data_IF_012660976272
#
_entry.id   IF_012660976272
#
_cell.length_a   1.000
_cell.length_b   1.000
_cell.length_c   1.000
_cell.angle_alpha   90.00
_cell.angle_beta   90.00
_cell.angle_gamma   90.00
#
_symmetry.space_group_name_H-M   'P 1'
#
loop_
_entity.id
_entity.type
_entity.pdbx_description
1 polymer ?
#
# COMPACT_ATOMS: atom_id res chain seq x y z
N UNK A 1 40.25 60.66 7.91
CA UNK A 1 40.13 59.19 6.57
C UNK A 1 38.82 58.44 7.05
N UNK A 2 39.23 57.52 8.33
CA UNK A 2 38.23 56.72 9.10
C UNK A 2 36.48 57.20 9.16
N UNK A 3 35.79 58.87 9.37
CA UNK A 3 34.40 58.81 9.20
C UNK A 3 34.18 59.10 7.97
N UNK A 4 35.05 59.40 6.45
CA UNK A 4 34.44 59.18 5.52
C UNK A 4 33.92 57.73 5.02
N UNK A 5 35.27 57.18 5.63
CA UNK A 5 34.89 55.33 5.37
C UNK A 5 33.27 55.62 5.84
N UNK A 6 33.34 55.39 6.96
CA UNK A 6 31.56 54.79 8.07
C UNK A 6 30.55 55.70 6.88
N UNK A 7 30.32 56.99 6.83
CA UNK A 7 29.56 57.62 5.74
C UNK A 7 29.30 56.81 4.66
N UNK A 8 30.16 56.77 3.86
CA UNK A 8 29.85 55.56 3.03
C UNK A 8 29.24 54.48 2.79
N UNK A 9 29.71 53.60 3.62
CA UNK A 9 29.21 52.28 4.13
C UNK A 9 27.88 52.52 4.83
N UNK A 10 27.33 53.45 5.37
CA UNK A 10 26.39 53.53 5.59
C UNK A 10 25.38 54.20 4.81
N UNK A 11 25.54 55.01 3.86
CA UNK A 11 25.23 55.16 2.43
C UNK A 11 24.94 54.32 1.73
N UNK A 12 25.36 53.24 1.30
CA UNK A 12 25.58 51.82 0.65
C UNK A 12 24.88 50.57 1.41
N UNK A 13 24.43 50.96 2.89
CA UNK A 13 23.24 50.16 3.47
C UNK A 13 22.12 50.61 2.99
N UNK A 14 21.76 51.91 3.78
CA UNK A 14 20.51 52.63 3.29
C UNK A 14 20.12 52.80 1.95
N UNK A 15 21.26 52.30 0.67
CA UNK A 15 20.37 52.70 -0.50
C UNK A 15 20.24 50.77 -0.98
N UNK A 16 21.04 50.44 -0.18
CA UNK A 16 20.52 48.47 -0.57
C UNK A 16 18.86 48.33 0.05
N UNK A 17 18.85 49.18 1.41
CA UNK A 17 17.70 48.98 2.19
C UNK A 17 16.51 49.27 1.58
N UNK A 18 16.64 50.45 0.86
CA UNK A 18 15.32 50.95 0.08
C UNK A 18 15.36 50.51 -1.35
N UNK A 19 16.29 50.16 -1.88
CA UNK A 19 16.02 49.18 -3.23
C UNK A 19 15.09 47.65 -2.94
N UNK A 20 15.90 47.10 -1.72
CA UNK A 20 15.03 45.92 -0.82
C UNK A 20 13.37 46.44 -1.14
N UNK A 21 13.51 47.61 -0.40
CA UNK A 21 11.97 47.84 0.21
C UNK A 21 10.87 47.78 -0.60
N UNK A 22 11.93 49.09 -1.92
CA UNK A 22 11.12 49.08 -3.05
C UNK A 22 10.68 47.78 -4.15
N UNK A 23 11.46 46.77 -3.82
CA UNK A 23 10.88 45.67 -4.70
C UNK A 23 10.66 44.34 -4.05
N UNK A 24 9.95 45.04 -2.81
CA UNK A 24 8.83 44.43 -2.53
C UNK A 24 7.77 44.72 -2.93
N UNK A 25 7.60 43.85 -4.23
CA UNK A 25 5.98 43.67 -4.69
C UNK A 25 5.10 43.74 -3.57
N UNK A 26 3.73 44.28 -3.10
CA UNK A 26 3.20 43.72 -2.00
C UNK A 26 2.89 42.39 -2.67
N UNK A 27 2.43 41.34 -1.91
CA UNK A 27 2.12 40.10 -1.79
C UNK A 27 0.56 40.30 -1.73
N UNK A 28 0.00 40.81 -2.81
CA UNK A 28 -1.45 40.84 -2.82
C UNK A 28 -2.14 39.98 -1.74
N UNK A 29 -2.31 40.36 -0.74
CA UNK A 29 -3.09 39.55 0.30
C UNK A 29 -4.37 39.36 -0.24
N UNK A 30 -4.57 37.85 -0.77
CA UNK A 30 -5.44 37.35 -1.75
C UNK A 30 -6.70 37.87 -0.79
N UNK A 31 -7.73 38.27 -1.07
CA UNK A 31 -8.86 39.06 -0.72
C UNK A 31 -9.41 38.02 0.34
N UNK A 32 -9.85 37.63 1.38
CA UNK A 32 -10.65 36.75 2.37
C UNK A 32 -11.64 36.45 1.75
N UNK A 33 -11.99 35.61 0.04
CA UNK A 33 -12.86 34.87 0.12
C UNK A 33 -13.57 34.19 1.07
N UNK A 34 -14.64 34.73 1.56
CA UNK A 34 -15.49 33.55 1.92
C UNK A 34 -16.31 32.82 0.80
N UNK A 35 -14.86 31.79 0.94
CA UNK A 35 -14.90 30.37 0.53
C UNK A 35 -16.12 29.79 0.68
N UNK A 36 -17.41 30.13 0.75
CA UNK A 36 -18.32 29.08 1.15
C UNK A 36 -17.85 27.74 0.37
N UNK A 37 -17.24 27.19 1.21
CA UNK A 37 -16.15 25.78 0.39
C UNK A 37 -17.49 24.55 0.67
N UNK A 38 -18.38 24.57 -0.09
CA UNK A 38 -19.31 23.77 -0.57
C UNK A 38 -18.27 22.00 -0.55
N UNK A 39 -18.12 21.79 0.31
CA UNK A 39 -16.92 20.40 0.39
C UNK A 39 -17.54 19.61 -0.67
N UNK A 40 -16.54 19.68 -2.46
CA UNK A 40 -17.25 18.63 -3.11
C UNK A 40 -17.07 16.73 -2.91
N UNK A 41 -17.91 16.40 -2.76
CA UNK A 41 -18.32 14.93 -3.04
C UNK A 41 -16.85 14.30 -1.85
N UNK A 42 -17.57 13.57 -0.81
CA UNK A 42 -16.55 12.96 -0.13
C UNK A 42 -15.11 12.69 0.12
N UNK A 43 -14.42 13.52 0.64
CA UNK A 43 -13.36 12.99 0.57
C UNK A 43 -13.13 11.67 0.89
N UNK A 44 -12.58 11.33 -0.49
CA UNK A 44 -11.93 9.45 -0.20
C UNK A 44 -10.55 9.44 0.11
N UNK A 45 -10.30 9.24 1.40
CA UNK A 45 -8.92 8.69 2.24
C UNK A 45 -8.80 6.90 2.07
N UNK A 46 -7.52 6.89 1.81
CA UNK A 46 -6.87 5.29 1.55
C UNK A 46 -6.16 4.91 2.83
N UNK A 47 -6.45 4.22 3.40
CA UNK A 47 -5.47 3.42 4.36
C UNK A 47 -5.31 2.14 4.58
N UNK A 48 -3.95 1.92 5.07
CA UNK A 48 -3.37 0.70 4.77
C UNK A 48 -3.24 0.14 6.16
N UNK A 49 -3.51 -1.34 6.32
CA UNK A 49 -2.74 -1.90 7.50
C UNK A 49 -1.86 -3.34 7.13
N UNK A 50 -1.35 -3.10 7.99
CA UNK A 50 -0.01 -3.79 7.94
C UNK A 50 0.11 -5.17 7.35
N UNK A 51 -0.93 -5.94 7.83
CA UNK A 51 -1.31 -7.28 7.55
C UNK A 51 -1.83 -7.44 5.19
N UNK A 52 -0.89 -6.51 4.92
CA UNK A 52 -1.34 -6.55 3.61
C UNK A 52 -2.78 -5.97 2.85
N UNK A 53 -3.86 -4.78 3.77
CA UNK A 53 -4.82 -4.64 3.07
C UNK A 53 -5.10 -3.04 3.11
N UNK A 54 -5.67 -2.64 2.11
CA UNK A 54 -6.37 -1.14 2.31
C UNK A 54 -7.45 -1.75 2.55
N UNK A 55 -7.70 -0.13 3.19
CA UNK A 55 -9.47 0.38 2.95
C UNK A 55 -9.52 1.92 2.78
N UNK A 56 -10.62 1.82 1.67
CA UNK A 56 -10.93 3.18 0.95
C UNK A 56 -12.19 3.53 1.65
N UNK A 57 -12.80 4.99 2.39
CA UNK A 57 -13.69 5.52 2.96
C UNK A 57 -14.12 6.12 1.70
N UNK A 58 -15.44 5.64 1.30
CA UNK A 58 -16.27 6.78 1.30
C UNK A 58 -17.56 7.03 2.03
N UNK A 59 -17.54 7.94 2.65
CA UNK A 59 -17.73 8.60 3.63
C UNK A 59 -17.91 7.70 5.01
N UNK A 60 -18.49 7.08 5.92
CA UNK A 60 -19.02 6.92 6.89
C UNK A 60 -19.31 5.51 7.08
N UNK A 61 -20.26 5.04 6.01
CA UNK A 61 -21.15 4.19 5.88
C UNK A 61 -20.73 3.02 5.49
N UNK A 62 -19.36 2.90 4.54
CA UNK A 62 -19.15 1.80 3.21
C UNK A 62 -17.70 2.05 3.35
N UNK A 63 -16.66 0.80 3.71
CA UNK A 63 -15.50 0.89 3.31
C UNK A 63 -14.98 -0.02 2.55
N UNK A 64 -14.67 0.01 1.27
CA UNK A 64 -14.32 -0.46 0.26
C UNK A 64 -12.70 -1.05 0.64
N UNK A 65 -12.57 -2.11 0.33
CA UNK A 65 -11.36 -2.98 1.30
C UNK A 65 -10.37 -4.17 0.16
N UNK A 66 -9.17 -4.05 -0.18
CA UNK A 66 -8.79 -4.70 -0.77
C UNK A 66 -7.32 -4.97 -0.29
N UNK A 67 -6.52 -5.95 -1.29
CA UNK A 67 -4.97 -6.46 -1.09
C UNK A 67 -3.88 -5.60 -1.75
N UNK A 68 -2.76 -4.86 -1.08
CA UNK A 68 -1.87 -4.03 -1.00
C UNK A 68 -1.38 -4.49 -2.17
N UNK A 69 -0.46 -3.76 -2.92
CA UNK A 69 0.76 -3.88 -3.84
C UNK A 69 1.73 -5.48 -3.71
N UNK A 70 1.92 -4.60 -2.09
CA UNK A 70 3.00 -6.16 -1.67
C UNK A 70 2.74 -7.04 -1.98
N UNK A 71 1.52 -7.32 -1.54
CA UNK A 71 1.38 -9.03 -1.26
C UNK A 71 0.58 -9.70 -2.89
N UNK A 72 0.19 -8.82 -3.78
CA UNK A 72 0.21 -9.16 -5.06
C UNK A 72 1.35 -9.32 -5.29
N UNK A 73 2.25 -8.97 -5.30
CA UNK A 73 3.61 -8.97 -6.34
C UNK A 73 4.41 -10.01 -5.41
N UNK A 74 4.01 -10.22 -4.14
CA UNK A 74 4.86 -11.61 -3.24
C UNK A 74 4.56 -12.93 -3.34
N UNK A 75 3.30 -13.17 -3.99
CA UNK A 75 2.48 -14.26 -4.44
C UNK A 75 2.66 -14.63 -5.69
N UNK A 76 2.55 -13.05 -6.45
CA UNK A 76 2.79 -13.33 -8.19
C UNK A 76 1.53 -13.59 -8.76
N UNK A 77 1.75 -14.22 -10.29
CA UNK A 77 0.35 -14.07 -10.53
C UNK A 77 -0.69 -15.10 -10.02
N UNK A 78 -2.09 -14.38 -9.27
CA UNK A 78 -2.58 -14.97 -8.60
C UNK A 78 -3.80 -16.56 -9.24
N UNK A 79 -3.80 -17.29 -8.82
CA UNK A 79 -4.63 -18.30 -10.01
C UNK A 79 -5.82 -18.75 -9.20
N UNK A 80 -6.25 -18.33 -7.69
CA UNK A 80 -7.05 -18.21 -7.13
C UNK A 80 -7.36 -17.95 -6.19
N UNK A 81 -8.49 -17.66 -5.60
CA UNK A 81 -8.71 -16.67 -4.15
C UNK A 81 -9.73 -17.16 -3.41
N UNK A 82 -9.68 -17.16 -2.04
CA UNK A 82 -10.99 -17.55 -1.17
C UNK A 82 -11.49 -15.87 -0.42
N UNK A 83 -12.91 -15.75 -1.26
CA UNK A 83 -13.31 -14.55 -0.90
C UNK A 83 -14.50 -14.42 0.62
N UNK A 84 -14.31 -13.41 0.88
CA UNK A 84 -15.27 -13.39 1.99
C UNK A 84 -17.14 -13.62 1.47
N UNK A 85 -18.04 -14.13 2.41
CA UNK A 85 -19.51 -13.82 2.20
C UNK A 85 -20.58 -12.91 2.22
N UNK A 86 -20.73 -12.47 1.37
CA UNK A 86 -21.72 -11.00 1.73
C UNK A 86 -22.95 -11.79 3.20
N UNK A 87 -22.83 -10.50 3.97
CA UNK A 87 -23.39 -10.99 5.23
C UNK A 87 -22.88 -11.28 6.58
N UNK A 88 -21.25 -11.27 5.89
CA UNK A 88 -20.45 -12.23 6.97
C UNK A 88 -20.18 -11.07 7.95
N UNK A 89 -19.81 -11.44 9.25
CA UNK A 89 -19.70 -10.71 10.14
C UNK A 89 -17.72 -10.90 10.37
N UNK A 90 -16.62 -9.75 9.78
CA UNK A 90 -15.18 -9.70 10.02
C UNK A 90 -15.43 -8.86 10.64
N UNK A 91 -14.04 -8.79 11.73
CA UNK A 91 -13.27 -7.95 12.66
C UNK A 91 -11.92 -7.84 12.18
N UNK A 92 -11.79 -6.19 12.75
CA UNK A 92 -9.96 -5.86 12.20
C UNK A 92 -8.81 -7.30 12.62
N UNK A 93 -7.97 -7.41 11.82
CA UNK A 93 -7.34 -8.32 12.27
C UNK A 93 -7.87 -10.03 12.21
N UNK A 94 -8.98 -10.12 11.65
CA UNK A 94 -9.38 -11.67 10.80
C UNK A 94 -8.66 -11.27 9.44
N UNK A 95 -9.01 -12.63 8.74
CA UNK A 95 -8.64 -13.11 7.36
C UNK A 95 -9.70 -12.44 7.10
N UNK A 96 -9.09 -11.64 5.74
CA UNK A 96 -10.17 -10.89 4.64
C UNK A 96 -10.18 -11.36 3.70
N UNK A 97 -9.09 -12.32 2.81
CA UNK A 97 -8.79 -12.88 1.48
C UNK A 97 -7.78 -13.48 1.58
N UNK A 98 -8.27 -14.91 0.64
CA UNK A 98 -6.48 -15.73 0.27
C UNK A 98 -6.00 -15.52 -0.85
N UNK A 99 -4.76 -15.34 -1.14
CA UNK A 99 -4.52 -15.59 -2.40
C UNK A 99 -3.87 -17.15 -2.56
N UNK A 100 -4.03 -17.80 -3.63
CA UNK A 100 -3.24 -18.88 -4.30
C UNK A 100 -2.54 -18.84 -5.36
N UNK A 101 -1.53 -19.64 -5.33
CA UNK A 101 -0.79 -19.86 -6.21
C UNK A 101 0.11 -21.31 -6.32
N UNK A 102 -0.40 -22.06 -7.24
CA UNK A 102 0.03 -23.86 -6.97
C UNK A 102 -0.15 -23.77 -6.21
N UNK A 103 1.18 -24.68 -5.15
CA UNK A 103 0.93 -24.72 -4.00
C UNK A 103 0.79 -24.09 -2.48
N UNK A 104 0.80 -22.20 -3.13
CA UNK A 104 1.89 -21.05 -2.19
C UNK A 104 0.20 -20.44 -1.54
N UNK A 105 -0.02 -20.30 -0.72
CA UNK A 105 -0.97 -19.17 -0.07
C UNK A 105 -0.40 -18.07 0.37
N UNK A 106 -1.15 -16.94 0.97
CA UNK A 106 -0.93 -16.20 1.53
C UNK A 106 -2.29 -15.25 1.85
N UNK A 107 -2.47 -14.71 2.74
CA UNK A 107 -3.97 -14.04 3.82
C UNK A 107 -3.38 -12.61 4.03
N UNK A 108 -4.72 -11.91 3.37
CA UNK A 108 -4.64 -9.92 3.50
C UNK A 108 -5.54 -10.32 4.71
N UNK A 109 -5.13 -9.55 5.89
CA UNK A 109 -6.13 -9.10 6.79
C UNK A 109 -7.23 -7.82 6.54
N UNK A 110 -8.29 -8.39 7.88
CA UNK A 110 -9.29 -7.31 7.05
C UNK A 110 -8.88 -5.63 7.98
N UNK A 111 -8.87 -4.60 7.72
CA UNK A 111 -8.17 -3.69 8.47
C UNK A 111 -9.44 -2.45 8.80
N UNK A 112 -10.69 -3.52 8.73
CA UNK A 112 -11.52 -2.85 9.68
C UNK A 112 -12.96 -4.08 10.17
N UNK A 113 -13.49 -3.30 10.99
CA UNK A 113 -14.42 -4.51 11.64
C UNK A 113 -15.90 -4.01 10.71
N UNK A 114 -16.64 -5.41 10.79
CA UNK A 114 -17.90 -5.06 10.32
C UNK A 114 -18.67 -5.76 9.68
N UNK A 115 -19.98 -5.55 8.63
CA UNK A 115 -20.57 -6.64 7.88
C UNK A 115 -20.39 -6.53 6.57
N UNK A 116 -19.90 -7.76 5.81
CA UNK A 116 -19.60 -7.26 4.55
C UNK A 116 -20.72 -7.43 4.01
N UNK A 117 -21.09 -6.21 3.14
CA UNK A 117 -22.38 -6.05 2.35
C UNK A 117 -22.00 -6.60 0.53
N UNK A 118 -21.13 -6.30 0.27
CA UNK A 118 -20.57 -6.87 -1.00
C UNK A 118 -19.45 -7.09 -1.31
N UNK A 119 -19.12 -7.91 -2.38
CA UNK A 119 -17.80 -9.01 -2.65
C UNK A 119 -17.63 -8.66 -3.89
N UNK A 120 -16.57 -8.49 -4.61
CA UNK A 120 -16.39 -8.80 -5.91
C UNK A 120 -16.13 -9.65 -6.55
N UNK A 121 -17.40 -10.36 -7.24
CA UNK A 121 -17.57 -11.33 -7.69
C UNK A 121 -16.71 -11.70 -8.87
N UNK A 122 -16.68 -10.38 -9.54
CA UNK A 122 -15.38 -10.45 -10.95
C UNK A 122 -13.79 -11.10 -10.56
N UNK A 123 -13.66 -11.18 -9.29
CA UNK A 123 -12.23 -11.29 -8.73
C UNK A 123 -12.03 -13.43 -8.91
N UNK A 124 -13.63 -13.49 -8.84
CA UNK A 124 -13.69 -14.98 -9.21
C UNK A 124 -13.61 -15.91 -10.41
N UNK A 125 -13.56 -14.55 -11.42
CA UNK A 125 -13.76 -15.12 -13.06
C UNK A 125 -12.48 -15.18 -13.21
N UNK A 126 -11.58 -13.57 -12.91
CA UNK A 126 -10.21 -12.86 -13.11
C UNK A 126 -9.73 -12.61 -12.00
N UNK A 127 -8.97 -13.46 -11.14
CA UNK A 127 -7.96 -12.90 -10.28
C UNK A 127 -6.94 -11.84 -10.50
N UNK A 128 -6.28 -11.87 -11.98
CA UNK A 128 -5.77 -11.23 -12.36
C UNK A 128 -5.74 -9.70 -12.44
N UNK A 129 -6.92 -9.31 -12.06
CA UNK A 129 -7.50 -8.10 -11.26
C UNK A 129 -6.49 -7.84 -10.34
N UNK A 130 -6.58 -8.77 -9.23
CA UNK A 130 -5.65 -8.17 -8.04
C UNK A 130 -4.63 -7.58 -8.16
N UNK A 131 -3.47 -8.09 -9.54
CA UNK A 131 -2.23 -8.14 -10.10
C UNK A 131 -2.33 -6.66 -11.04
N UNK A 132 -3.20 -6.55 -11.38
CA UNK A 132 -2.72 -5.66 -12.34
C UNK A 132 -3.64 -4.01 -12.04
N UNK A 133 -4.66 -4.08 -11.01
CA UNK A 133 -5.38 -2.72 -10.67
C UNK A 133 -5.29 -2.98 -9.27
N UNK A 134 -4.80 -3.84 -7.82
CA UNK A 134 -4.77 -3.89 -6.61
C UNK A 134 -5.72 -2.97 -5.75
N UNK A 135 -5.61 -1.57 -6.35
CA UNK A 135 -6.62 -0.35 -5.80
C UNK A 135 -7.91 -0.40 -6.33
N UNK A 136 -7.80 -0.15 -7.72
CA UNK A 136 -9.15 -0.01 -8.49
C UNK A 136 -9.93 -1.61 -8.57
N UNK A 137 -9.80 -2.19 -10.19
CA UNK A 137 -10.90 -2.96 -10.22
C UNK A 137 -10.34 -4.01 -9.28
N UNK A 138 -9.59 -4.38 -8.47
CA UNK A 138 -8.80 -5.67 -7.92
C UNK A 138 -9.32 -5.49 -6.18
N UNK A 139 -10.50 -4.35 -5.89
CA UNK A 139 -11.06 -4.58 -4.63
C UNK A 139 -11.47 -5.93 -4.67
N UNK A 140 -11.48 -6.20 -3.06
CA UNK A 140 -12.21 -7.79 -2.74
C UNK A 140 -13.68 -7.30 -2.12
N UNK A 141 -14.32 -6.70 -1.46
CA UNK A 141 -15.29 -6.35 -0.18
C UNK A 141 -15.52 -5.36 -0.44
N UNK A 142 -16.89 -4.59 0.14
CA UNK A 142 -17.33 -3.64 0.80
C UNK A 142 -17.84 -4.32 2.35
N UNK A 143 -17.26 -3.15 3.30
CA UNK A 143 -17.94 -3.36 4.50
C UNK A 143 -18.66 -1.91 4.93
N UNK A 144 -19.81 -2.49 6.07
CA UNK A 144 -20.50 -1.79 6.48
C UNK A 144 -19.77 -2.04 8.08
N UNK A 145 -18.74 -0.62 8.53
CA UNK A 145 -18.37 -0.96 9.80
C UNK A 145 -18.97 -0.71 10.63
N UNK A 146 -18.50 -1.26 11.94
CA UNK A 146 -18.86 -1.41 13.57
C UNK A 146 -18.27 -0.40 13.98
N UNK A 147 -17.22 0.39 14.04
CA UNK A 147 -16.05 0.62 14.58
C UNK A 147 -15.31 1.63 14.00
N UNK A 148 -15.52 2.59 12.83
CA UNK A 148 -14.43 3.09 11.79
C UNK A 148 -13.50 4.15 12.40
N UNK A 149 -14.22 5.05 13.08
CA UNK A 149 -13.31 5.96 13.39
C UNK A 149 -12.26 5.69 14.49
N UNK A 150 -12.51 4.49 15.48
CA UNK A 150 -11.35 4.26 16.16
C UNK A 150 -10.15 3.15 15.28
N UNK A 151 -10.85 2.20 14.98
CA UNK A 151 -10.40 1.62 14.33
C UNK A 151 -8.99 2.27 12.49
N UNK A 152 -9.79 2.96 12.17
CA UNK A 152 -9.04 3.66 11.34
C UNK A 152 -7.61 4.52 11.89
N UNK A 153 -7.32 4.59 13.52
CA UNK A 153 -6.30 4.80 13.93
C UNK A 153 -5.42 3.85 14.15
N UNK A 154 -5.84 2.81 14.04
CA UNK A 154 -4.68 1.57 13.84
C UNK A 154 -3.86 1.32 12.70
N UNK A 155 -4.37 2.62 11.44
CA UNK A 155 -4.12 1.73 9.73
C UNK A 155 -3.17 3.70 9.44
N UNK A 156 -2.33 3.02 8.75
CA UNK A 156 -1.14 3.23 7.67
C UNK A 156 -2.20 4.57 6.94
N UNK A 157 -1.39 5.84 6.69
CA UNK A 157 -2.02 6.65 5.98
C UNK A 157 -1.57 7.50 4.88
N UNK A 158 -1.72 8.20 3.97
CA UNK A 158 -0.63 9.07 3.33
C UNK A 158 1.17 8.74 3.56
N UNK A 159 2.01 9.77 3.85
CA UNK A 159 3.32 9.70 4.10
C UNK A 159 3.62 8.63 5.06
N UNK A 160 3.01 8.16 6.34
CA UNK A 160 3.70 6.76 6.93
C UNK A 160 2.93 5.38 6.55
N UNK A 161 1.60 5.76 5.23
CA UNK A 161 1.76 4.39 4.58
C UNK A 161 2.94 4.24 3.59
N UNK A 162 2.97 4.97 3.15
CA UNK A 162 4.57 5.71 1.61
C UNK A 162 6.26 4.91 2.60
N UNK A 163 5.73 5.38 3.38
CA UNK A 163 7.80 4.85 4.38
C UNK A 163 7.61 3.54 5.12
N UNK A 164 6.07 2.98 5.31
CA UNK A 164 5.87 1.76 5.72
C UNK A 164 6.21 0.79 4.18
N UNK A 165 5.38 0.69 3.46
CA UNK A 165 6.22 0.02 1.92
C UNK A 165 7.75 0.30 1.82
N UNK A 166 8.09 1.39 1.70
CA UNK A 166 9.36 1.64 1.21
C UNK A 166 10.11 0.35 2.27
N UNK A 167 9.95 0.76 3.50
CA UNK A 167 10.93 -0.47 4.19
C UNK A 167 11.03 -1.27 4.43
N UNK A 168 9.19 -2.23 4.02
CA UNK A 168 8.96 -3.28 3.67
C UNK A 168 9.67 -3.94 2.72
N UNK A 169 9.84 -3.01 1.77
CA UNK A 169 10.17 -3.51 -0.03
C UNK A 169 11.94 -3.82 0.46
N UNK A 170 12.71 -2.64 1.41
CA UNK A 170 13.77 -2.48 1.68
C UNK A 170 14.03 -3.87 3.04
N UNK A 171 13.14 -4.55 3.03
CA UNK A 171 13.39 -5.74 4.56
C UNK A 171 13.72 -6.75 3.26
N UNK A 172 12.57 -6.94 1.91
CA UNK A 172 12.26 -8.13 1.47
C UNK A 172 13.77 -8.00 0.42
N UNK A 173 14.45 -6.95 0.11
CA UNK A 173 15.39 -6.95 -0.42
C UNK A 173 16.48 -7.96 0.28
N UNK A 174 16.87 -7.18 1.46
CA UNK A 174 17.86 -7.57 2.13
C UNK A 174 17.11 -8.95 2.51
N UNK A 175 16.27 -9.57 2.99
CA UNK A 175 16.18 -11.22 3.75
C UNK A 175 16.40 -11.91 1.92
N UNK A 176 16.78 -11.27 0.79
CA UNK A 176 16.83 -12.46 -0.33
C UNK A 176 18.47 -11.47 -0.69
N UNK A 177 18.90 -10.66 0.09
CA UNK A 177 20.47 -10.54 -0.40
C UNK A 177 21.40 -11.69 0.10
N UNK A 178 21.28 -12.80 0.75
CA UNK A 178 22.55 -13.35 0.76
C UNK A 178 22.27 -14.86 -0.33
N UNK A 179 21.22 -14.55 -1.42
CA UNK A 179 21.05 -15.93 -2.22
C UNK A 179 21.03 -15.01 -3.34
N UNK A 180 20.59 -14.08 -3.65
CA UNK A 180 20.21 -13.47 -4.83
C UNK A 180 21.60 -12.45 -5.23
N UNK A 181 22.95 -13.20 -6.26
CA UNK A 181 24.55 -12.89 -5.68
C UNK A 181 24.62 -11.58 -6.14
N UNK A 182 26.16 -11.42 -6.16
CA UNK A 182 26.74 -9.66 -6.78
C UNK A 182 25.88 -8.82 -7.02
N UNK A 183 24.94 -8.14 -7.00
CA UNK A 183 23.97 -7.13 -7.17
C UNK A 183 24.84 -6.32 -7.90
N UNK A 184 24.86 -6.62 -9.64
CA UNK A 184 25.17 -5.51 -10.36
C UNK A 184 25.27 -3.79 -10.42
N UNK A 185 25.75 -3.31 -10.29
CA UNK A 185 25.61 -1.91 -10.58
C UNK A 185 24.93 -0.94 -11.79
N UNK A 186 24.81 -2.10 -12.47
CA UNK A 186 23.58 -1.87 -14.17
C UNK A 186 22.27 -1.15 -13.45
N UNK A 187 22.13 -2.07 -11.74
CA UNK A 187 20.58 -1.33 -11.54
C UNK A 187 20.06 -3.05 -11.88
N UNK A 188 19.48 -3.53 -11.20
CA UNK A 188 18.59 -5.18 -11.32
C UNK A 188 17.19 -4.65 -12.05
N UNK A 189 17.35 -6.32 -12.73
CA UNK A 189 15.56 -6.12 -12.98
C UNK A 189 14.30 -6.27 -12.42
N UNK A 190 13.15 -5.43 -12.59
CA UNK A 190 12.15 -5.46 -11.77
C UNK A 190 11.67 -6.55 -11.78
N UNK A 191 11.83 -7.71 -10.75
CA UNK A 191 11.31 -8.83 -11.23
C UNK A 191 9.17 -8.80 -10.00
N UNK A 192 8.19 -8.82 -11.04
CA UNK A 192 7.28 -8.48 -11.04
C UNK A 192 6.67 -10.22 -10.65
N UNK A 193 7.37 -11.11 -9.87
CA UNK A 193 7.17 -12.41 -9.61
C UNK A 193 8.30 -13.36 -8.52
N UNK A 194 8.11 -12.79 -7.20
CA UNK A 194 9.61 -12.75 -6.64
C UNK A 194 9.13 -14.51 -5.98
N UNK A 195 8.02 -15.28 -6.30
CA UNK A 195 7.46 -16.81 -5.79
C UNK A 195 8.22 -17.38 -6.90
N UNK A 196 8.27 -17.23 -8.10
CA UNK A 196 9.08 -18.25 -9.18
C UNK A 196 10.51 -18.41 -9.12
N UNK A 197 11.15 -17.23 -8.24
CA UNK A 197 12.59 -17.35 -7.66
C UNK A 197 12.96 -18.21 -6.73
N UNK A 198 12.17 -18.49 -5.95
CA UNK A 198 12.11 -19.36 -4.77
C UNK A 198 12.10 -20.79 -4.39
N UNK A 199 12.88 -21.62 -3.85
CA UNK A 199 12.50 -22.96 -3.33
C UNK A 199 11.05 -23.16 -2.55
N UNK A 200 10.10 -23.73 -2.27
CA UNK A 200 8.92 -23.45 -1.63
C UNK A 200 9.73 -23.54 -0.01
N UNK A 201 10.70 -24.49 0.35
CA UNK A 201 11.47 -23.82 1.53
C UNK A 201 12.01 -22.30 2.00
N UNK A 202 12.45 -21.56 0.80
CA UNK A 202 12.70 -20.45 0.95
C UNK A 202 11.53 -19.27 0.97
N UNK A 203 10.61 -20.04 0.09
CA UNK A 203 9.61 -19.00 -0.38
C UNK A 203 8.17 -18.94 1.36
N UNK A 204 8.38 -20.22 2.09
CA UNK A 204 7.94 -20.53 3.34
C UNK A 204 8.33 -19.67 4.33
N UNK A 205 9.89 -19.38 4.91
CA UNK A 205 10.82 -18.90 5.68
C UNK A 205 10.11 -17.27 5.21
N UNK A 206 10.22 -16.76 3.84
CA UNK A 206 10.11 -15.35 3.41
C UNK A 206 8.68 -15.02 4.20
N UNK A 207 7.48 -15.79 3.91
CA UNK A 207 6.59 -15.28 3.84
C UNK A 207 6.34 -15.43 5.48
N UNK A 208 6.52 -15.93 6.40
CA UNK A 208 6.35 -16.38 7.61
C UNK A 208 7.03 -14.76 8.14
N UNK A 209 8.02 -14.36 7.91
CA UNK A 209 8.33 -12.85 8.28
C UNK A 209 7.44 -12.00 7.50
N UNK A 210 6.92 -12.28 6.90
CA UNK A 210 5.89 -10.58 6.29
C UNK A 210 4.59 -10.67 6.24
N UNK A 211 3.97 -12.06 6.61
CA UNK A 211 2.49 -12.72 6.51
C UNK A 211 2.49 -13.16 8.05
N UNK A 212 1.29 -12.80 8.19
CA UNK A 212 0.51 -13.43 9.52
C UNK A 212 0.02 -14.47 9.51
N UNK A 213 -0.64 -14.64 8.13
CA UNK A 213 -1.68 -15.98 7.68
C UNK A 213 -0.73 -16.33 6.55
N UNK A 214 0.10 -17.53 6.44
CA UNK A 214 0.53 -18.03 4.85
C UNK A 214 0.51 -19.58 5.30
N UNK A 215 0.41 -20.02 4.23
CA UNK A 215 1.07 -21.95 4.04
C UNK A 215 1.09 -22.20 2.26
N UNK A 216 1.43 -23.48 2.90
CA UNK A 216 1.87 -24.22 1.61
C UNK A 216 1.34 -25.67 1.67
N UNK A 217 0.77 -25.91 0.86
CA UNK A 217 -0.33 -27.23 0.43
C UNK A 217 0.62 -28.22 0.13
N UNK A 218 0.90 -29.35 0.77
CA UNK A 218 1.45 -30.65 0.28
C UNK A 218 0.35 -31.22 -0.39
N UNK A 219 0.13 -30.88 -1.80
CA UNK A 219 -0.19 -31.92 -2.33
C UNK A 219 0.62 -33.01 -2.88
N UNK A 220 0.42 -34.15 -2.40
CA UNK A 220 0.73 -35.51 -2.56
C UNK A 220 1.12 -35.34 -4.39
N UNK A 221 2.09 -35.49 -5.11
CA UNK A 221 1.82 -35.89 -6.27
C UNK A 221 0.99 -37.23 -6.62
N UNK A 222 0.13 -37.83 -7.16
CA UNK A 222 -0.34 -38.77 -7.62
C UNK A 222 0.90 -39.47 -8.99
N UNK A 223 1.33 -40.46 -8.27
CA UNK A 223 1.90 -41.10 -9.45
C UNK A 223 1.60 -41.66 -10.47
N UNK A 224 1.74 -41.07 -11.98
CA UNK A 224 0.97 -41.69 -13.14
C UNK A 224 0.74 -43.49 -12.85
N UNK A 225 -0.10 -43.87 -13.55
CA UNK A 225 -0.41 -44.94 -13.06
C UNK A 225 0.71 -45.71 -13.71
N UNK A 226 1.72 -46.92 -12.98
CA UNK A 226 2.39 -47.82 -13.63
C UNK A 226 1.48 -48.38 -15.33
N UNK A 227 2.16 -48.00 -16.15
CA UNK A 227 1.56 -49.03 -17.90
C UNK A 227 1.65 -50.64 -16.76
N UNK A 228 1.28 -51.25 -16.78
CA UNK A 228 1.26 -52.62 -16.92
C UNK A 228 1.74 -52.95 -18.28
N UNK A 229 2.75 -53.76 -18.50
CA UNK A 229 3.60 -54.73 -19.69
C UNK A 229 2.66 -55.98 -19.19
#
# INVERSE_FOLDING_TARGET
MVILLVVITAAIFIGIQMYRDAMRKPMAVSEKRNLTVTLPHQVVRRYVHPGHSWAETHGADIVTVGVDDFAQRFIGAVESLVLPQPGERIRQGQRLVTLSRGNKEVSAIAPVSGTVVEVNQSLAKDPVLINSFPYDQGWVAKIAPTNLAMELRNLLHGVTADRWNDALRMQLVSAFSPRIGTVLQDGGHIVNDISSLLSDEDWQRVASEFFTLYAVSHRTIVQPPLKKE
#
